data_IF_688825919861
#
_entry.id   IF_688825919861
#
_cell.length_a   1.000
_cell.length_b   1.000
_cell.length_c   1.000
_cell.angle_alpha   90.00
_cell.angle_beta   90.00
_cell.angle_gamma   90.00
#
_symmetry.space_group_name_H-M   'P 1'
#
loop_
_entity.id
_entity.type
_entity.pdbx_description
1 polymer ?
#
# COMPACT_ATOMS: atom_id res chain seq x y z
N UNK A 1 22.00 -2.86 7.79
CA UNK A 1 22.86 -3.07 6.75
C UNK A 1 22.12 -4.61 6.24
N UNK A 2 21.69 -4.41 4.47
CA UNK A 2 20.92 -5.05 3.82
C UNK A 2 21.87 -5.85 2.99
N UNK A 3 21.34 -6.78 1.96
CA UNK A 3 21.97 -7.86 1.38
C UNK A 3 21.13 -7.21 0.08
N UNK A 4 22.08 -7.24 -1.41
CA UNK A 4 21.36 -7.61 -2.73
C UNK A 4 22.13 -8.51 -3.39
N UNK A 5 20.85 -9.50 -4.12
CA UNK A 5 21.12 -10.53 -4.43
C UNK A 5 22.12 -10.22 -5.98
N UNK A 6 22.37 -11.11 -6.21
CA UNK A 6 23.63 -11.67 -7.88
C UNK A 6 22.02 -10.99 -8.90
N UNK A 7 20.77 -10.69 -8.85
CA UNK A 7 20.14 -10.55 -9.69
C UNK A 7 20.49 -8.41 -10.21
N UNK A 8 20.85 -8.00 -8.99
CA UNK A 8 21.72 -6.47 -8.98
C UNK A 8 20.22 -5.90 -8.23
N UNK A 9 19.06 -6.74 -8.26
CA UNK A 9 17.88 -5.24 -8.17
C UNK A 9 17.48 -6.03 -6.31
N UNK A 10 17.37 -7.44 -6.02
CA UNK A 10 16.43 -7.99 -5.16
C UNK A 10 17.29 -7.16 -3.58
N UNK A 11 16.57 -6.64 -3.03
CA UNK A 11 16.88 -6.82 -1.75
C UNK A 11 16.63 -7.17 -0.65
N UNK A 12 17.33 -8.00 0.34
CA UNK A 12 16.78 -8.92 1.69
C UNK A 12 17.48 -7.98 3.03
N UNK A 13 16.54 -8.06 3.77
CA UNK A 13 16.96 -7.74 5.89
C UNK A 13 18.00 -9.08 5.56
N UNK A 14 18.99 -8.29 6.60
CA UNK A 14 20.11 -8.83 6.65
C UNK A 14 20.28 -9.98 7.91
N UNK A 15 18.93 -10.11 8.69
CA UNK A 15 18.37 -11.39 8.96
C UNK A 15 17.28 -12.22 8.43
N UNK A 16 16.98 -12.05 7.41
CA UNK A 16 16.02 -12.69 6.45
C UNK A 16 14.51 -12.30 6.90
N UNK A 17 14.38 -11.84 7.81
CA UNK A 17 12.73 -11.78 8.30
C UNK A 17 11.81 -10.81 7.45
N UNK A 18 10.67 -11.06 7.60
CA UNK A 18 9.85 -10.31 6.00
C UNK A 18 9.59 -8.91 6.48
N UNK A 19 9.65 -8.49 5.67
CA UNK A 19 9.55 -6.69 5.35
C UNK A 19 8.18 -6.28 4.52
N UNK A 20 7.96 -5.30 5.03
CA UNK A 20 6.64 -4.42 4.27
C UNK A 20 7.19 -3.11 3.66
N UNK A 21 6.66 -2.42 2.78
CA UNK A 21 6.75 -0.89 2.36
C UNK A 21 5.47 -0.64 2.21
N UNK A 22 5.03 0.34 2.03
CA UNK A 22 3.90 1.19 1.64
C UNK A 22 4.46 2.72 1.40
N UNK A 23 3.64 2.99 -0.10
CA UNK A 23 3.72 4.32 -0.53
C UNK A 23 2.98 4.95 -1.11
N UNK A 24 2.76 6.19 -1.05
CA UNK A 24 1.97 7.78 -1.38
C UNK A 24 3.00 7.93 -2.36
N UNK A 25 2.50 8.57 -2.98
CA UNK A 25 2.44 10.41 -3.82
C UNK A 25 1.94 10.81 -2.89
N UNK A 26 2.48 12.09 -3.19
CA UNK A 26 1.71 13.21 -1.96
C UNK A 26 1.81 14.68 -3.10
N UNK A 27 1.40 15.86 -2.75
CA UNK A 27 1.91 16.83 -3.32
C UNK A 27 2.00 18.11 -2.00
N UNK A 28 3.28 18.47 -2.02
CA UNK A 28 3.21 19.88 -0.85
C UNK A 28 2.53 21.17 -1.43
N UNK A 29 1.79 21.56 -0.15
CA UNK A 29 1.37 22.83 -0.66
C UNK A 29 1.51 23.86 0.64
N UNK A 30 1.46 25.13 0.15
CA UNK A 30 1.52 26.13 1.70
C UNK A 30 0.32 25.68 3.23
N UNK A 31 1.25 24.86 4.15
CA UNK A 31 0.55 24.59 5.33
C UNK A 31 -0.39 23.19 4.99
N UNK A 32 0.18 22.47 4.09
CA UNK A 32 -0.55 20.93 3.71
C UNK A 32 0.08 20.27 2.96
N UNK A 33 -0.19 19.19 3.00
CA UNK A 33 0.47 18.10 2.13
C UNK A 33 -1.58 17.38 1.46
N UNK A 34 -1.72 17.06 0.59
CA UNK A 34 -2.39 16.44 -0.47
C UNK A 34 -2.33 15.15 -0.73
N UNK A 35 -2.75 13.87 -0.35
CA UNK A 35 -2.12 12.52 -1.24
C UNK A 35 -2.80 12.31 -2.47
N UNK A 36 -2.11 11.79 -3.52
CA UNK A 36 -2.67 11.78 -4.70
C UNK A 36 -2.78 10.34 -5.48
N UNK A 37 -2.38 9.19 -4.14
CA UNK A 37 -2.50 8.07 -4.28
C UNK A 37 -3.27 7.04 -3.14
N UNK A 38 -4.45 8.07 -2.51
CA UNK A 38 -5.99 7.32 -1.87
C UNK A 38 -6.23 6.24 -2.42
N UNK A 39 -6.47 5.48 -1.79
CA UNK A 39 -7.90 4.57 -1.85
C UNK A 39 -9.41 4.86 -1.83
N UNK A 40 -9.15 6.02 -1.44
CA UNK A 40 -10.89 6.60 -1.24
C UNK A 40 -11.67 6.21 -2.27
N UNK A 41 -11.40 6.61 -3.82
CA UNK A 41 -11.92 6.34 -4.49
C UNK A 41 -12.59 4.92 -5.11
N UNK A 42 -11.82 3.86 -4.60
CA UNK A 42 -12.23 2.25 -4.68
C UNK A 42 -12.79 2.63 -3.25
N UNK A 43 -13.10 2.49 -2.17
CA UNK A 43 -13.82 2.38 -1.21
C UNK A 43 -15.22 2.65 -1.48
N UNK A 44 -15.17 4.62 -1.85
CA UNK A 44 -16.60 5.23 -2.57
C UNK A 44 -16.82 3.71 -3.24
N UNK A 45 -16.39 3.48 -4.64
CA UNK A 45 -17.12 2.23 -5.90
C UNK A 45 -17.75 1.29 -4.73
N UNK A 46 -17.08 0.96 -3.96
CA UNK A 46 -17.24 -0.21 -3.31
C UNK A 46 -18.57 -0.57 -2.70
N UNK A 47 -18.53 0.77 -1.57
CA UNK A 47 -19.71 1.04 -0.86
C UNK A 47 -21.20 1.53 -1.87
N UNK A 48 -21.10 2.10 -2.83
CA UNK A 48 -21.98 2.37 -3.56
C UNK A 48 -21.94 1.09 -5.19
N UNK A 49 -21.78 0.11 -5.00
CA UNK A 49 -22.05 -0.97 -5.64
C UNK A 49 -22.89 -2.16 -5.15
N UNK A 50 -24.11 -1.99 -5.45
CA UNK A 50 -25.33 -2.71 -4.73
C UNK A 50 -25.26 -4.70 -5.26
N UNK A 51 -24.07 -4.41 -6.31
CA UNK A 51 -23.86 -5.99 -6.33
C UNK A 51 -22.82 -6.09 -6.02
N UNK A 52 -22.23 -5.80 -4.76
CA UNK A 52 -21.06 -6.20 -3.32
C UNK A 52 -22.44 -6.29 -2.36
N UNK A 53 -21.44 -7.93 -1.62
CA UNK A 53 -21.98 -8.29 -0.71
C UNK A 53 -21.01 -8.53 0.57
N UNK A 54 -20.50 -7.84 1.38
CA UNK A 54 -19.67 -8.56 2.36
C UNK A 54 -19.78 -9.61 3.18
N UNK A 55 -18.74 -10.23 2.91
CA UNK A 55 -18.35 -11.74 3.11
C UNK A 55 -17.43 -11.95 4.18
N UNK A 56 -18.22 -11.83 6.05
CA UNK A 56 -16.84 -12.25 7.05
C UNK A 56 -16.72 -14.02 6.74
N UNK A 57 -15.41 -14.22 7.14
CA UNK A 57 -14.85 -15.52 7.27
C UNK A 57 -15.63 -15.56 8.82
N UNK A 58 -16.66 -17.39 8.58
CA UNK A 58 -16.91 -17.50 9.91
C UNK A 58 -16.17 -18.05 10.31
N UNK A 59 -15.69 -17.92 11.83
CA UNK A 59 -15.13 -18.29 12.56
C UNK A 59 -15.49 -19.60 12.63
#
# INVERSE_FOLDING_TARGET
EVYQDSDGWTIHTRDRKPSAHYEHSVVVRKGKADILSTHEFVFDAVKNNDSLREVSPKN
#
